data_IF_172817256372
#
_entry.id   IF_172817256372
#
_cell.length_a   1.000
_cell.length_b   1.000
_cell.length_c   1.000
_cell.angle_alpha   90.00
_cell.angle_beta   90.00
_cell.angle_gamma   90.00
#
_symmetry.space_group_name_H-M   'P 1'
#
loop_
_entity.id
_entity.type
_entity.pdbx_description
1 polymer ?
#
# COMPACT_ATOMS: atom_id res chain seq x y z
N UNK A 1 -16.21 1.91 -2.27
CA UNK A 1 -16.55 3.24 -2.85
C UNK A 1 -15.31 3.84 -2.87
N UNK A 2 -15.08 4.82 -2.78
CA UNK A 2 -13.77 6.28 -3.27
C UNK A 2 -13.26 6.54 -1.97
N UNK A 3 -12.14 6.09 -1.84
CA UNK A 3 -11.93 6.30 -0.61
C UNK A 3 -11.31 7.43 -0.55
N UNK A 4 -10.44 8.02 -1.54
CA UNK A 4 -9.68 9.59 -1.83
C UNK A 4 -10.27 10.68 -1.20
N UNK A 5 -9.06 11.48 -1.12
CA UNK A 5 -9.66 13.11 -0.06
C UNK A 5 -10.95 13.36 -1.75
N UNK A 6 -11.86 14.39 -1.74
CA UNK A 6 -12.43 15.05 -2.81
C UNK A 6 -11.94 16.57 -2.94
N UNK A 7 -11.54 17.55 -4.11
CA UNK A 7 -11.83 16.55 -5.16
C UNK A 7 -11.06 15.35 -6.08
N UNK A 8 -9.96 15.77 -5.15
CA UNK A 8 -8.51 14.88 -5.84
C UNK A 8 -7.35 14.09 -4.43
N UNK A 9 -6.56 13.92 -4.59
CA UNK A 9 -5.30 13.82 -3.79
C UNK A 9 -4.97 15.21 -3.54
N UNK A 10 -4.47 15.99 -2.19
CA UNK A 10 -3.98 17.11 -2.51
C UNK A 10 -2.52 17.51 -2.84
N UNK A 11 -2.63 18.50 -3.89
CA UNK A 11 -1.12 18.72 -4.89
C UNK A 11 -1.16 17.80 -5.55
N UNK A 12 -2.21 16.78 -6.30
CA UNK A 12 -2.35 15.89 -7.35
C UNK A 12 -1.62 16.68 -8.82
N UNK A 13 -1.25 16.67 -9.69
CA UNK A 13 -0.78 17.34 -10.68
C UNK A 13 -2.07 16.96 -11.48
N UNK A 14 -3.19 17.23 -11.33
CA UNK A 14 -4.19 16.84 -12.66
C UNK A 14 -4.08 17.91 -13.89
N UNK A 15 -4.14 17.52 -15.04
CA UNK A 15 -4.21 17.84 -16.27
C UNK A 15 -2.81 18.25 -17.15
N UNK A 16 -1.75 17.72 -16.48
CA UNK A 16 -0.83 17.56 -16.91
C UNK A 16 -0.58 16.27 -18.21
N UNK A 17 0.34 16.21 -18.64
CA UNK A 17 0.30 14.82 -19.47
C UNK A 17 1.28 13.74 -18.97
N UNK A 18 2.37 14.69 -17.77
CA UNK A 18 3.18 13.98 -17.41
C UNK A 18 3.73 14.45 -15.87
N UNK A 19 3.99 13.76 -14.88
CA UNK A 19 4.60 14.01 -13.76
C UNK A 19 4.53 13.35 -12.91
N UNK A 20 5.37 13.63 -11.46
CA UNK A 20 5.69 12.82 -10.36
C UNK A 20 4.56 13.13 -8.87
N UNK A 21 4.57 12.32 -8.53
CA UNK A 21 3.52 12.75 -7.17
C UNK A 21 4.06 11.83 -6.57
N UNK A 22 4.52 12.34 -5.18
CA UNK A 22 5.00 11.21 -3.45
C UNK A 22 3.58 12.33 -2.64
N UNK A 23 3.26 11.74 -2.28
CA UNK A 23 2.40 11.96 -0.45
C UNK A 23 2.45 11.32 0.25
N UNK A 24 2.67 11.49 1.51
CA UNK A 24 2.03 10.64 2.87
C UNK A 24 0.74 11.16 3.43
N UNK A 25 0.16 10.09 3.42
CA UNK A 25 -1.43 10.39 4.05
C UNK A 25 -1.39 9.93 5.56
N UNK A 26 -1.70 10.70 6.66
CA UNK A 26 -2.05 10.22 8.06
C UNK A 26 -3.23 9.42 7.93
N UNK A 27 -3.26 8.33 7.63
CA UNK A 27 -4.92 7.63 8.01
C UNK A 27 -5.77 7.68 9.57
N UNK A 28 -5.56 8.43 10.12
CA UNK A 28 -5.82 8.59 11.31
C UNK A 28 -6.65 10.23 11.33
N UNK A 29 -6.12 11.07 10.24
CA UNK A 29 -6.60 12.26 9.99
C UNK A 29 -7.88 11.94 9.09
N UNK A 30 -9.25 12.48 9.41
CA UNK A 30 -10.24 12.73 8.63
C UNK A 30 -10.14 13.49 7.55
N UNK A 31 -9.08 14.18 7.09
CA UNK A 31 -8.63 15.14 5.79
C UNK A 31 -7.93 14.21 4.64
N UNK A 32 -7.58 12.47 5.20
CA UNK A 32 -6.78 11.74 4.12
C UNK A 32 -8.17 11.12 3.58
N UNK A 33 -9.28 11.23 3.99
CA UNK A 33 -10.40 10.35 3.47
C UNK A 33 -11.61 11.14 2.57
N UNK A 34 -12.32 10.65 1.73
CA UNK A 34 -13.66 11.23 1.47
C UNK A 34 -14.62 11.18 3.17
N UNK A 35 -15.28 12.16 3.09
CA UNK A 35 -16.29 12.24 3.77
C UNK A 35 -17.04 10.91 4.12
N UNK A 36 -17.96 11.33 2.66
CA UNK A 36 -18.79 9.60 2.15
C UNK A 36 -18.22 8.80 2.50
N UNK A 37 -17.08 8.08 1.90
CA UNK A 37 -16.36 6.75 2.30
C UNK A 37 -16.13 6.93 3.77
N UNK A 38 -15.84 7.80 4.48
CA UNK A 38 -16.07 7.41 6.31
C UNK A 38 -17.31 7.17 6.11
N UNK A 39 -18.37 8.08 6.10
CA UNK A 39 -19.75 7.63 6.73
C UNK A 39 -20.41 6.22 6.22
N UNK A 40 -19.91 5.92 4.99
CA UNK A 40 -20.15 4.81 4.50
C UNK A 40 -19.74 3.53 5.02
N UNK A 41 -18.59 3.39 6.03
CA UNK A 41 -18.06 2.80 6.45
C UNK A 41 -17.66 3.20 8.16
N UNK A 42 -18.87 2.76 8.65
CA UNK A 42 -18.68 3.07 10.47
C UNK A 42 -18.70 4.31 10.92
N UNK A 43 -18.49 5.73 10.26
CA UNK A 43 -18.40 6.81 10.70
C UNK A 43 -17.31 7.02 11.20
N UNK A 44 -16.21 6.52 11.06
CA UNK A 44 -14.76 6.61 12.17
C UNK A 44 -13.51 6.78 10.36
N UNK A 45 -12.51 6.84 10.98
CA UNK A 45 -11.25 7.08 10.16
C UNK A 45 -11.13 6.13 10.67
N UNK A 46 -11.14 5.25 11.91
CA UNK A 46 -10.46 3.39 11.80
C UNK A 46 -10.92 2.81 11.46
N UNK A 47 -12.72 3.00 11.41
CA UNK A 47 -13.42 1.96 10.35
C UNK A 47 -12.56 2.21 9.14
N UNK A 48 -13.00 3.31 8.46
CA UNK A 48 -12.84 3.35 7.36
C UNK A 48 -11.02 3.03 6.74
N UNK A 49 -10.22 3.44 7.86
CA UNK A 49 -8.90 2.77 7.32
C UNK A 49 -8.93 1.60 7.06
N UNK A 50 -9.21 1.08 8.32
CA UNK A 50 -9.73 -0.78 8.11
C UNK A 50 -9.69 -1.20 7.02
N UNK A 51 -11.32 -0.91 6.28
CA UNK A 51 -12.02 -1.14 4.84
C UNK A 51 -11.13 -1.08 3.49
N UNK A 52 -9.90 0.32 3.54
CA UNK A 52 -8.74 0.77 2.74
C UNK A 52 -7.76 -0.64 2.82
N UNK A 53 -7.07 -0.42 4.25
CA UNK A 53 -6.30 -1.41 4.17
C UNK A 53 -6.60 -2.93 3.36
N UNK A 54 -7.72 -3.52 4.21
CA UNK A 54 -8.38 -5.14 3.32
C UNK A 54 -8.58 -5.02 1.80
N UNK A 55 -9.04 -3.81 1.84
CA UNK A 55 -9.04 -3.83 -0.07
C UNK A 55 -7.83 -3.42 -0.64
N UNK A 56 -6.70 -2.97 -0.20
CA UNK A 56 -4.72 -3.20 -0.65
C UNK A 56 -4.54 -4.44 -0.48
N UNK A 57 -4.78 -5.02 1.33
CA UNK A 57 -4.25 -6.67 1.16
C UNK A 57 -4.79 -7.74 0.28
N UNK A 58 -5.82 -7.74 -0.49
CA UNK A 58 -6.93 -8.38 -0.98
C UNK A 58 -6.51 -8.44 -2.57
N UNK A 59 -5.80 -7.41 -2.75
CA UNK A 59 -5.67 -6.66 -4.57
C UNK A 59 -7.29 -6.25 -4.80
N UNK A 60 -7.94 -5.78 -4.18
CA UNK A 60 -9.61 -5.22 -4.58
C UNK A 60 -9.40 -3.75 -4.53
N UNK A 61 -8.49 -3.11 -4.24
CA UNK A 61 -7.94 -1.77 -4.13
C UNK A 61 -7.77 -1.29 -5.05
N UNK A 62 -7.74 -0.12 -6.41
CA UNK A 62 -6.85 0.15 -6.74
C UNK A 62 -7.30 1.89 -7.35
N UNK A 63 -5.86 2.71 -7.80
CA UNK A 63 -5.94 4.20 -7.56
C UNK A 63 -6.23 4.26 -9.47
N UNK A 64 -7.36 5.04 -9.19
CA UNK A 64 -8.16 5.57 -10.99
C UNK A 64 -7.60 6.91 -11.33
N UNK A 65 -6.81 7.28 -12.38
CA UNK A 65 -6.49 8.70 -12.61
C UNK A 65 -7.11 9.17 -13.79
N UNK A 66 -7.52 10.00 -14.02
CA UNK A 66 -8.41 10.59 -14.92
C UNK A 66 -8.22 11.78 -15.63
N UNK A 67 -7.66 11.44 -16.76
CA UNK A 67 -7.23 12.40 -17.78
C UNK A 67 -7.68 13.54 -18.51
N UNK A 68 -7.31 14.29 -19.52
CA UNK A 68 -8.11 14.85 -20.36
C UNK A 68 -7.86 14.35 -21.72
N UNK A 69 -7.06 12.91 -22.07
CA UNK A 69 -6.98 12.06 -22.48
C UNK A 69 -7.27 10.85 -22.34
N UNK A 70 -7.91 10.27 -21.07
CA UNK A 70 -8.15 9.51 -20.52
C UNK A 70 -9.51 9.89 -19.48
N UNK A 71 -10.53 10.24 -20.12
CA UNK A 71 -11.93 10.74 -19.36
C UNK A 71 -12.34 9.33 -18.24
N UNK A 72 -12.60 8.43 -19.10
CA UNK A 72 -12.78 7.06 -18.34
C UNK A 72 -12.07 6.73 -17.52
N UNK A 73 -10.85 7.02 -17.29
CA UNK A 73 -9.57 6.47 -16.61
C UNK A 73 -8.97 5.38 -16.98
N UNK A 74 -7.21 5.39 -16.97
CA UNK A 74 -6.05 4.86 -17.33
C UNK A 74 -4.95 4.98 -16.94
N UNK A 75 -5.36 4.06 -15.88
CA UNK A 75 -4.18 3.44 -15.31
C UNK A 75 -4.86 2.34 -14.31
N UNK A 76 -4.51 1.02 -14.24
CA UNK A 76 -4.91 0.00 -12.97
C UNK A 76 -4.11 -0.41 -12.77
N UNK A 77 -3.27 0.06 -11.39
CA UNK A 77 -2.22 -0.51 -10.93
C UNK A 77 -3.23 -1.73 -9.25
N UNK A 78 -2.34 -2.53 -9.45
CA UNK A 78 -3.04 -3.65 -8.39
C UNK A 78 -1.72 -3.51 -6.94
N UNK A 79 -1.68 -3.05 -6.14
CA UNK A 79 -0.45 -3.23 -5.09
C UNK A 79 -0.52 -4.61 -4.58
N UNK A 80 0.52 -5.39 -5.24
CA UNK A 80 1.24 -6.59 -4.85
C UNK A 80 2.26 -6.37 -3.83
N UNK A 81 2.11 -7.05 -2.64
CA UNK A 81 2.96 -7.10 -1.21
C UNK A 81 4.22 -7.87 -1.87
N UNK A 82 5.22 -6.84 -1.94
CA UNK A 82 6.58 -7.42 -2.53
C UNK A 82 7.09 -8.34 -1.60
N UNK A 83 7.17 -9.35 -2.83
CA UNK A 83 8.16 -10.37 -1.26
C UNK A 83 9.27 -10.58 -0.97
N UNK A 84 9.50 -10.38 0.42
CA UNK A 84 10.67 -9.76 1.40
C UNK A 84 12.07 -10.60 0.61
N UNK A 85 12.78 -9.66 0.39
CA UNK A 85 14.18 -10.26 -0.34
C UNK A 85 15.04 -10.95 0.40
N UNK A 86 14.96 -12.33 0.17
CA UNK A 86 15.75 -13.41 0.43
C UNK A 86 16.04 -13.28 2.36
N UNK A 87 15.61 -12.66 2.89
CA UNK A 87 15.64 -12.34 4.04
C UNK A 87 16.14 -13.99 4.85
N UNK A 88 15.00 -14.04 4.80
CA UNK A 88 14.57 -15.73 5.46
C UNK A 88 15.35 -16.40 5.37
N UNK A 89 16.00 -16.63 3.97
CA UNK A 89 16.16 -17.46 2.86
C UNK A 89 18.04 -17.51 3.56
N UNK A 90 18.56 -16.40 3.81
CA UNK A 90 19.73 -15.83 4.49
C UNK A 90 19.87 -16.37 5.78
N UNK A 91 18.75 -15.88 6.34
CA UNK A 91 18.62 -16.06 7.97
C UNK A 91 18.83 -17.46 8.32
N UNK A 92 18.32 -18.89 7.51
CA UNK A 92 18.28 -19.82 7.45
C UNK A 92 19.55 -20.36 7.35
N UNK A 93 20.01 -19.73 6.25
CA UNK A 93 21.71 -20.28 5.84
C UNK A 93 22.67 -19.84 6.81
N UNK A 94 22.60 -18.77 7.86
CA UNK A 94 23.27 -18.61 8.76
C UNK A 94 23.10 -19.39 10.06
N UNK A 95 21.59 -19.94 9.90
CA UNK A 95 21.20 -20.88 11.21
C UNK A 95 21.56 -22.19 11.25
N UNK A 96 22.01 -22.64 9.78
CA UNK A 96 22.10 -23.78 9.80
C UNK A 96 23.71 -23.65 9.82
N UNK A 97 24.39 -22.92 8.98
CA UNK A 97 26.05 -23.16 9.38
C UNK A 97 26.78 -22.63 10.88
N UNK A 98 25.91 -22.20 11.38
CA UNK A 98 26.33 -21.69 13.01
C UNK A 98 26.07 -23.47 13.42
N UNK A 99 24.76 -23.92 13.22
CA UNK A 99 24.64 -25.43 13.61
C UNK A 99 25.48 -25.90 13.52
N UNK A 100 26.12 -26.54 12.43
CA UNK A 100 27.63 -26.93 11.34
C UNK A 100 28.39 -26.78 11.86
N UNK A 101 28.90 -25.32 12.46
CA UNK A 101 30.31 -25.14 13.11
C UNK A 101 30.43 -25.30 14.63
N UNK A 102 28.89 -25.53 15.31
CA UNK A 102 28.75 -25.81 16.47
C UNK A 102 29.16 -27.55 16.65
N UNK A 103 29.02 -28.14 15.94
CA UNK A 103 28.81 -29.64 15.68
C UNK A 103 30.24 -29.89 15.86
N UNK A 104 30.98 -29.49 14.49
CA UNK A 104 32.52 -29.79 14.34
C UNK A 104 33.62 -29.60 15.50
N UNK A 105 33.02 -28.75 16.02
CA UNK A 105 33.97 -28.31 17.44
C UNK A 105 33.73 -28.93 18.32
N UNK A 106 32.84 -30.05 18.62
CA UNK A 106 32.42 -31.06 19.80
C UNK A 106 32.87 -32.29 19.28
N UNK A 107 33.36 -32.83 18.06
CA UNK A 107 34.09 -34.27 17.88
C UNK A 107 35.07 -33.90 18.07
N UNK A 108 35.82 -33.48 17.93
CA UNK A 108 37.65 -33.44 18.49
C UNK A 108 38.04 -33.34 19.61
#
# INVERSE_FOLDING_TARGET
>A
GVATPVPSFPGFPAGVTSGSYDQTFDLTDPASFNPAFVTANGGTTGSAMNVLLNGLDTSTAYLNIHTSTAPAGEIRGYFSPVPEPATAGLAAIVFLAVIGQTRVRRGC
#
